data_IF_275239671548
#
_entry.id   IF_275239671548
#
_cell.length_a   1.000
_cell.length_b   1.000
_cell.length_c   1.000
_cell.angle_alpha   90.00
_cell.angle_beta   90.00
_cell.angle_gamma   90.00
#
_symmetry.space_group_name_H-M   'P 1'
#
loop_
_entity.id
_entity.type
_entity.pdbx_description
1 polymer ?
#
# COMPACT_ATOMS: atom_id res chain seq x y z
N UNK A 1 -43.24 -46.34 -9.40
CA UNK A 1 -41.77 -47.22 -10.20
C UNK A 1 -41.75 -47.85 -9.22
N UNK A 2 -40.94 -49.29 -9.82
CA UNK A 2 -40.52 -50.57 -9.10
C UNK A 2 -39.15 -49.94 -8.83
N UNK A 3 -38.82 -49.69 -7.82
CA UNK A 3 -37.03 -49.00 -7.95
C UNK A 3 -36.93 -50.99 -7.29
N UNK A 4 -35.68 -51.81 -8.58
CA UNK A 4 -35.06 -52.61 -8.46
C UNK A 4 -33.94 -52.48 -7.14
N UNK A 5 -34.08 -53.47 -6.49
CA UNK A 5 -33.19 -54.00 -5.67
C UNK A 5 -31.53 -53.73 -5.49
N UNK A 6 -31.42 -52.83 -4.99
CA UNK A 6 -29.36 -52.72 -5.39
C UNK A 6 -28.93 -54.17 -5.47
N UNK A 7 -28.05 -53.99 -6.12
CA UNK A 7 -26.50 -55.39 -6.36
C UNK A 7 -25.95 -55.42 -5.70
N UNK A 8 -25.56 -56.51 -5.00
CA UNK A 8 -24.30 -56.46 -3.58
C UNK A 8 -23.41 -55.57 -3.97
N UNK A 9 -23.20 -55.42 -5.28
CA UNK A 9 -21.34 -54.71 -5.95
C UNK A 9 -22.09 -53.21 -5.90
N UNK A 10 -23.18 -52.42 -5.71
CA UNK A 10 -23.88 -51.39 -5.78
C UNK A 10 -23.85 -51.06 -4.35
N UNK A 11 -24.15 -52.14 -3.52
CA UNK A 11 -24.09 -51.80 -2.14
C UNK A 11 -22.62 -51.80 -1.82
N UNK A 12 -21.87 -52.24 -1.78
CA UNK A 12 -19.99 -52.10 -1.60
C UNK A 12 -19.78 -50.62 -1.90
N UNK A 13 -19.89 -50.36 -3.33
CA UNK A 13 -19.82 -48.85 -3.48
C UNK A 13 -20.21 -47.85 -3.04
N UNK A 14 -21.38 -48.19 -2.61
CA UNK A 14 -22.06 -47.27 -1.63
C UNK A 14 -21.79 -47.00 0.06
N UNK A 15 -21.29 -48.30 0.42
CA UNK A 15 -20.69 -48.59 1.81
C UNK A 15 -19.23 -47.48 1.49
N UNK A 16 -18.56 -47.68 0.73
CA UNK A 16 -17.00 -47.64 0.93
C UNK A 16 -17.19 -45.60 0.72
N UNK A 17 -18.22 -45.08 -0.25
CA UNK A 17 -18.29 -43.94 -0.48
C UNK A 17 -18.98 -43.45 1.31
N UNK A 18 -19.97 -44.08 1.66
CA UNK A 18 -20.17 -43.57 2.99
C UNK A 18 -19.28 -43.40 4.14
N UNK A 19 -18.31 -44.50 4.09
CA UNK A 19 -17.03 -44.77 5.17
C UNK A 19 -16.14 -43.78 4.91
N UNK A 20 -15.95 -43.11 3.56
CA UNK A 20 -15.22 -42.35 3.09
C UNK A 20 -15.34 -40.76 3.52
N UNK A 21 -16.99 -40.58 3.51
CA UNK A 21 -17.49 -39.61 3.82
C UNK A 21 -17.47 -39.52 5.51
N UNK A 22 -17.98 -40.48 6.09
CA UNK A 22 -17.94 -40.82 7.74
C UNK A 22 -16.09 -40.08 8.04
N UNK A 23 -15.19 -40.44 7.49
CA UNK A 23 -13.93 -40.19 7.89
C UNK A 23 -13.59 -38.84 7.74
N UNK A 24 -13.79 -38.12 6.38
CA UNK A 24 -13.77 -36.49 5.96
C UNK A 24 -13.96 -35.75 6.84
N UNK A 25 -15.47 -35.83 7.77
CA UNK A 25 -15.95 -35.27 8.45
C UNK A 25 -15.61 -35.72 10.07
N UNK A 26 -15.02 -36.61 10.21
CA UNK A 26 -14.09 -37.27 11.58
C UNK A 26 -12.93 -36.29 11.61
N UNK A 27 -12.01 -35.96 10.65
CA UNK A 27 -11.18 -35.08 10.63
C UNK A 27 -11.44 -33.84 10.02
N UNK A 28 -12.70 -33.53 10.20
CA UNK A 28 -13.28 -31.96 10.33
C UNK A 28 -12.79 -31.50 8.60
N UNK A 29 -12.63 -32.38 7.80
CA UNK A 29 -11.60 -31.39 6.45
C UNK A 29 -13.13 -31.16 5.46
N UNK A 30 -14.68 -32.27 5.87
CA UNK A 30 -15.12 -31.14 5.41
C UNK A 30 -16.41 -30.72 6.59
N UNK A 31 -17.20 -30.12 6.35
CA UNK A 31 -18.66 -29.79 7.05
C UNK A 31 -20.11 -30.09 6.34
N UNK A 32 -20.88 -30.59 6.62
CA UNK A 32 -22.06 -31.44 6.15
C UNK A 32 -23.22 -29.97 5.97
N UNK A 33 -24.11 -29.83 5.02
CA UNK A 33 -25.01 -29.18 4.83
C UNK A 33 -26.35 -30.12 4.54
N UNK A 34 -27.27 -30.42 5.62
CA UNK A 34 -27.87 -31.31 5.48
C UNK A 34 -29.42 -31.17 5.08
N UNK A 35 -29.86 -30.71 3.55
CA UNK A 35 -31.15 -30.54 3.19
C UNK A 35 -32.08 -31.43 3.44
N UNK A 36 -33.56 -31.17 3.11
CA UNK A 36 -34.51 -32.38 3.36
C UNK A 36 -34.69 -33.29 1.95
N UNK A 37 -33.60 -33.16 1.23
CA UNK A 37 -33.64 -34.14 0.63
C UNK A 37 -32.44 -34.61 -0.09
N UNK A 38 -31.33 -33.81 0.49
CA UNK A 38 -29.99 -33.95 -0.06
C UNK A 38 -28.82 -33.50 1.04
N UNK A 39 -27.90 -34.42 1.62
CA UNK A 39 -27.20 -34.09 2.20
C UNK A 39 -25.48 -33.31 0.96
N UNK A 40 -25.40 -32.29 1.25
CA UNK A 40 -24.16 -31.12 0.52
C UNK A 40 -23.56 -31.49 1.77
N UNK A 41 -21.85 -31.72 1.09
CA UNK A 41 -20.80 -31.62 1.62
C UNK A 41 -19.97 -30.60 1.30
N UNK A 42 -19.47 -29.82 2.08
CA UNK A 42 -18.54 -28.52 1.48
C UNK A 42 -17.71 -28.41 1.96
N UNK A 43 -16.60 -28.09 1.29
CA UNK A 43 -15.11 -27.94 1.86
C UNK A 43 -14.70 -26.43 2.04
N UNK A 44 -15.46 -26.17 3.45
CA UNK A 44 -15.50 -24.59 4.11
C UNK A 44 -13.90 -24.45 4.90
N UNK A 45 -13.38 -25.74 5.21
CA UNK A 45 -12.24 -25.23 5.97
C UNK A 45 -11.39 -25.20 4.84
N UNK A 46 -11.15 -25.48 3.87
CA UNK A 46 -9.64 -25.56 2.60
C UNK A 46 -9.95 -23.85 1.86
N UNK A 47 -10.90 -23.54 2.03
CA UNK A 47 -11.56 -22.48 1.35
C UNK A 47 -11.27 -21.24 2.47
N UNK A 48 -11.71 -21.54 3.86
CA UNK A 48 -10.99 -20.56 5.04
C UNK A 48 -9.84 -20.91 5.35
N UNK A 49 -8.98 -21.94 4.86
CA UNK A 49 -7.60 -21.63 5.45
C UNK A 49 -7.06 -20.76 3.94
N UNK A 50 -7.11 -20.82 2.93
CA UNK A 50 -6.48 -20.14 1.96
C UNK A 50 -7.46 -18.59 2.07
N UNK A 51 -8.37 -18.40 2.36
CA UNK A 51 -8.70 -16.96 2.22
C UNK A 51 -7.91 -16.18 3.40
N UNK A 52 -7.82 -17.34 4.92
CA UNK A 52 -7.01 -16.79 6.01
C UNK A 52 -5.11 -16.30 5.56
N UNK A 53 -4.85 -17.19 4.69
CA UNK A 53 -3.20 -17.36 3.70
C UNK A 53 -3.10 -15.73 3.26
N UNK A 54 -4.49 -15.80 2.27
CA UNK A 54 -4.44 -15.01 1.13
C UNK A 54 -4.65 -13.62 2.51
N UNK A 55 -5.61 -13.40 2.71
CA UNK A 55 -5.57 -11.99 3.92
C UNK A 55 -4.04 -11.64 4.66
N UNK A 56 -3.57 -13.00 5.28
CA UNK A 56 -2.06 -12.64 6.23
C UNK A 56 -1.39 -12.11 5.48
N UNK A 57 -0.84 -12.59 3.99
CA UNK A 57 -0.41 -12.08 3.27
C UNK A 57 -0.43 -10.70 2.49
N UNK A 58 -1.49 -10.79 2.09
CA UNK A 58 -1.85 -8.86 2.09
C UNK A 58 -1.57 -8.13 2.68
N UNK A 59 -2.16 -8.67 4.30
CA UNK A 59 -1.55 -7.75 5.40
C UNK A 59 -0.01 -7.74 5.42
N UNK A 60 1.07 -8.12 5.22
CA UNK A 60 2.03 -8.23 5.56
C UNK A 60 2.64 -7.24 4.40
N UNK A 61 1.99 -7.96 3.38
CA UNK A 61 2.57 -6.59 2.04
C UNK A 61 1.51 -5.22 2.24
N UNK A 62 0.69 -4.98 2.99
CA UNK A 62 0.04 -3.80 2.80
C UNK A 62 1.02 -2.85 4.31
N UNK A 63 1.35 -3.95 5.38
CA UNK A 63 1.92 -3.28 6.91
C UNK A 63 3.53 -3.14 6.23
N UNK A 64 3.82 -3.54 5.70
CA UNK A 64 5.74 -3.82 5.55
C UNK A 64 6.07 -2.97 4.36
N UNK A 65 4.92 -2.44 3.76
CA UNK A 65 5.51 -1.96 2.16
C UNK A 65 6.15 -0.67 2.79
N UNK A 66 7.25 -0.31 2.02
CA UNK A 66 7.88 1.12 2.11
C UNK A 66 7.26 2.44 1.36
N UNK A 67 6.41 2.07 1.33
CA UNK A 67 5.41 3.19 0.58
C UNK A 67 4.03 3.74 1.06
N UNK A 68 3.48 4.51 1.60
CA UNK A 68 2.34 4.27 1.96
C UNK A 68 1.10 3.87 1.15
N UNK A 69 0.40 2.84 1.60
CA UNK A 69 -0.53 2.63 1.12
C UNK A 69 -2.18 2.50 2.01
N UNK A 70 -2.97 2.44 1.11
CA UNK A 70 -4.74 3.28 1.63
C UNK A 70 -5.68 2.44 0.69
N UNK A 71 -6.61 2.22 1.28
CA UNK A 71 -8.04 2.19 1.03
C UNK A 71 -8.89 3.48 0.93
N UNK A 72 -9.86 3.16 -0.01
CA UNK A 72 -10.68 4.44 0.67
C UNK A 72 -12.21 3.96 -0.08
N UNK A 73 -13.54 4.27 0.41
CA UNK A 73 -14.81 3.81 -0.13
C UNK A 73 -14.92 4.73 -1.33
N UNK A 74 -16.05 4.51 -2.19
CA UNK A 74 -16.95 5.79 -2.85
C UNK A 74 -17.96 5.49 -2.72
N UNK A 75 -18.73 6.34 -2.95
CA UNK A 75 -18.74 7.61 -3.70
C UNK A 75 -17.82 8.71 -2.57
N UNK A 76 -18.07 8.33 -1.32
CA UNK A 76 -17.39 9.30 -0.15
C UNK A 76 -16.19 9.33 -0.25
N UNK A 77 -15.49 9.02 -0.53
CA UNK A 77 -13.90 9.01 -0.57
C UNK A 77 -12.93 8.96 0.43
N UNK A 78 -13.73 8.42 1.79
CA UNK A 78 -13.20 8.39 3.14
C UNK A 78 -12.25 7.15 3.30
N UNK A 79 -10.84 7.13 3.49
CA UNK A 79 -10.40 5.94 4.15
C UNK A 79 -10.86 4.90 4.51
N UNK A 80 -10.79 3.87 4.35
CA UNK A 80 -11.11 2.89 4.87
C UNK A 80 -9.87 1.91 5.74
N UNK A 81 -8.89 1.62 5.14
CA UNK A 81 -7.64 1.37 5.92
C UNK A 81 -6.51 2.23 5.01
N UNK A 82 -5.39 2.67 6.36
CA UNK A 82 -4.31 2.97 5.89
C UNK A 82 -3.19 2.17 6.67
N UNK A 83 -1.74 2.25 5.99
CA UNK A 83 -0.85 1.42 6.68
C UNK A 83 0.16 2.48 7.66
N UNK A 84 0.80 1.64 8.21
CA UNK A 84 1.76 2.35 8.88
C UNK A 84 2.41 3.50 8.10
N UNK A 85 3.27 3.37 7.12
CA UNK A 85 3.88 4.29 6.53
C UNK A 85 3.30 5.75 6.00
N UNK A 86 1.70 5.25 5.58
CA UNK A 86 0.97 6.47 5.29
C UNK A 86 0.95 7.55 6.18
N UNK A 87 0.67 6.75 7.24
CA UNK A 87 0.59 7.75 8.36
C UNK A 87 1.90 8.27 9.09
N UNK A 88 3.08 7.68 8.71
CA UNK A 88 4.44 8.65 8.60
C UNK A 88 4.16 9.81 7.83
N UNK A 89 3.87 9.62 6.61
CA UNK A 89 4.13 10.38 5.56
C UNK A 89 3.14 11.70 5.91
N UNK A 90 1.64 11.42 6.43
CA UNK A 90 0.81 12.02 6.31
C UNK A 90 1.05 12.79 7.64
N UNK A 91 1.54 12.28 8.87
CA UNK A 91 1.41 12.73 10.25
C UNK A 91 0.78 12.53 10.54
N UNK A 92 -0.39 11.59 10.78
CA UNK A 92 -1.41 11.53 11.23
C UNK A 92 -1.40 9.77 11.78
N UNK A 93 -2.59 9.88 13.13
CA UNK A 93 -2.89 8.37 13.32
C UNK A 93 -3.90 7.60 12.41
N UNK A 94 -3.67 6.33 12.60
CA UNK A 94 -4.79 5.77 11.84
C UNK A 94 -5.81 5.89 11.98
N UNK A 95 -6.30 6.39 13.12
CA UNK A 95 -7.94 6.41 13.66
C UNK A 95 -7.82 8.30 12.99
N UNK A 96 -7.21 8.74 13.05
CA UNK A 96 -7.41 10.10 12.60
C UNK A 96 -7.82 10.34 10.98
N UNK A 97 -6.88 9.04 10.34
CA UNK A 97 -6.71 9.35 8.81
C UNK A 97 -8.47 8.63 8.68
N UNK A 98 -8.68 7.64 9.23
CA UNK A 98 -9.89 7.10 9.13
C UNK A 98 -11.13 7.80 9.07
N UNK A 99 -11.16 8.77 9.85
CA UNK A 99 -12.01 9.98 9.73
C UNK A 99 -11.66 10.99 8.38
N UNK A 100 -10.86 10.98 7.91
CA UNK A 100 -10.69 11.93 6.94
C UNK A 100 -10.78 11.34 5.61
N UNK A 101 -10.73 12.52 4.56
CA UNK A 101 -11.24 12.03 3.00
C UNK A 101 -10.07 12.20 1.93
N UNK A 102 -9.80 11.58 1.33
CA UNK A 102 -9.00 11.76 0.56
C UNK A 102 -8.31 13.21 -0.30
N UNK A 103 -9.44 13.96 -0.06
CA UNK A 103 -9.28 15.05 -0.96
C UNK A 103 -9.18 16.01 0.03
N UNK A 104 -9.21 16.02 2.04
CA UNK A 104 -9.13 16.79 2.94
C UNK A 104 -7.25 16.80 2.51
N UNK A 105 -6.56 16.05 2.62
CA UNK A 105 -5.70 15.92 2.97
C UNK A 105 -4.46 16.53 1.23
N UNK A 106 -5.28 16.87 0.56
CA UNK A 106 -4.77 17.45 -0.81
C UNK A 106 -4.59 18.93 -1.20
N UNK A 107 -3.69 19.11 -1.28
CA UNK A 107 -4.03 20.71 -1.00
C UNK A 107 -4.46 21.35 -2.09
N UNK A 108 -5.28 22.59 -1.78
CA UNK A 108 -6.38 23.12 -2.31
C UNK A 108 -6.32 23.60 -4.13
N UNK A 109 -5.10 23.93 -4.37
CA UNK A 109 -4.64 24.46 -5.73
C UNK A 109 -4.70 22.99 -6.39
N UNK A 110 -4.36 21.60 -5.74
CA UNK A 110 -4.07 20.51 -6.55
C UNK A 110 -5.25 19.52 -6.49
N UNK A 111 -6.40 20.39 -5.88
CA UNK A 111 -7.52 19.29 -6.13
C UNK A 111 -8.13 18.93 -7.17
N UNK A 112 -8.25 20.09 -8.02
CA UNK A 112 -9.44 20.20 -9.41
C UNK A 112 -8.94 19.30 -9.96
N UNK A 113 -7.22 18.92 -10.22
CA UNK A 113 -6.58 17.68 -11.23
C UNK A 113 -6.80 16.81 -10.74
N UNK A 114 -6.05 16.71 -9.49
CA UNK A 114 -6.37 15.16 -9.12
C UNK A 114 -7.85 14.70 -8.93
N UNK A 115 -9.02 15.36 -8.74
CA UNK A 115 -10.26 14.86 -8.89
C UNK A 115 -10.76 14.60 -10.15
N UNK A 116 -10.07 15.37 -11.18
CA UNK A 116 -10.35 14.86 -12.97
C UNK A 116 -9.85 13.61 -13.33
N UNK A 117 -8.72 13.45 -12.55
CA UNK A 117 -7.85 12.20 -12.96
C UNK A 117 -8.58 10.72 -12.36
N UNK A 118 -8.95 11.04 -11.23
CA UNK A 118 -9.79 9.98 -10.53
C UNK A 118 -11.00 10.04 -10.91
N UNK A 119 -11.25 10.95 -11.72
CA UNK A 119 -13.00 10.86 -12.25
C UNK A 119 -12.85 10.03 -13.22
N UNK A 120 -11.97 9.97 -14.14
CA UNK A 120 -11.62 9.40 -15.34
C UNK A 120 -11.74 8.05 -15.12
N UNK A 121 -10.82 7.51 -14.04
CA UNK A 121 -10.60 5.94 -13.74
C UNK A 121 -12.14 5.53 -13.41
N UNK A 122 -12.71 6.36 -12.40
CA UNK A 122 -14.19 6.00 -11.83
C UNK A 122 -15.29 5.96 -13.04
N UNK A 123 -15.14 6.71 -14.04
CA UNK A 123 -16.10 6.45 -15.03
C UNK A 123 -15.39 5.11 -16.42
N UNK A 124 -14.31 4.50 -16.11
CA UNK A 124 -13.68 3.29 -16.67
C UNK A 124 -13.25 3.67 -18.10
N UNK A 125 -12.45 5.29 -18.15
CA UNK A 125 -11.92 5.58 -19.20
C UNK A 125 -10.41 5.20 -19.17
N UNK A 126 -9.89 4.95 -18.04
CA UNK A 126 -8.33 4.36 -17.27
C UNK A 126 -8.52 3.35 -16.34
N UNK A 127 -7.66 2.50 -16.56
CA UNK A 127 -7.88 1.42 -15.16
C UNK A 127 -6.59 1.81 -13.79
N UNK A 128 -6.80 2.54 -14.60
CA UNK A 128 -5.37 3.38 -13.05
C UNK A 128 -4.87 4.70 -13.28
N UNK A 129 -4.86 5.48 -12.55
CA UNK A 129 -4.21 6.45 -12.85
C UNK A 129 -2.55 7.24 -11.66
N UNK A 130 -1.85 8.22 -12.47
CA UNK A 130 -0.79 8.45 -11.36
C UNK A 130 -0.54 9.99 -11.62
N UNK A 131 -0.42 10.08 -10.30
CA UNK A 131 -0.40 11.81 -10.00
C UNK A 131 0.62 12.48 -9.29
N UNK A 132 1.60 13.79 -9.34
CA UNK A 132 2.68 14.21 -8.01
C UNK A 132 1.43 15.41 -8.00
N UNK A 133 1.64 15.23 -6.54
CA UNK A 133 0.45 16.73 -6.04
C UNK A 133 1.12 16.90 -4.63
N UNK A 134 0.58 18.10 -4.15
CA UNK A 134 0.73 18.51 -2.69
C UNK A 134 -0.59 17.73 -1.79
N UNK A 135 0.56 17.61 -0.90
CA UNK A 135 -0.29 16.96 0.12
C UNK A 135 0.07 18.00 1.47
N UNK A 136 -0.86 18.25 2.50
CA UNK A 136 -0.96 19.06 3.34
C UNK A 136 -0.86 17.50 4.57
N UNK A 137 0.23 18.02 5.69
CA UNK A 137 0.11 17.36 6.78
C UNK A 137 -0.52 17.61 7.83
N UNK A 138 -0.44 16.92 8.88
CA UNK A 138 -0.83 17.35 10.04
C UNK A 138 -0.15 18.85 10.84
N UNK A 139 0.35 18.70 10.71
CA UNK A 139 1.46 19.85 11.37
C UNK A 139 1.00 21.12 9.95
N UNK A 140 0.60 21.13 9.03
CA UNK A 140 0.20 22.10 8.58
C UNK A 140 1.18 22.44 7.42
N UNK A 141 2.36 21.51 7.44
CA UNK A 141 3.36 21.39 6.33
C UNK A 141 3.00 20.85 5.00
N UNK A 142 3.56 21.01 4.16
CA UNK A 142 3.05 20.59 2.75
C UNK A 142 4.42 20.19 2.00
N UNK A 143 4.03 18.84 1.42
CA UNK A 143 4.58 17.62 1.09
C UNK A 143 4.43 17.40 -0.68
N UNK A 144 5.42 16.95 -1.39
CA UNK A 144 5.45 16.70 -2.62
C UNK A 144 4.66 14.86 -2.28
N UNK A 145 3.90 14.46 -2.73
CA UNK A 145 3.79 13.05 -2.86
C UNK A 145 3.29 12.58 -4.61
N UNK A 146 4.37 11.12 -4.56
CA UNK A 146 3.51 10.52 -6.03
C UNK A 146 2.49 9.69 -5.66
N UNK A 147 1.39 9.83 -5.98
CA UNK A 147 0.21 9.25 -6.50
C UNK A 147 0.17 8.08 -7.51
N UNK A 148 -0.09 6.43 -6.87
CA UNK A 148 -0.32 5.47 -7.76
C UNK A 148 -1.78 5.02 -7.68
N UNK A 149 -2.83 4.89 -8.39
CA UNK A 149 -3.78 4.38 -7.97
C UNK A 149 -4.67 3.28 -8.63
N UNK A 150 -5.96 2.56 -8.58
CA UNK A 150 -6.62 1.77 -8.95
C UNK A 150 -7.99 1.79 -8.51
N UNK A 151 -9.06 1.19 -9.27
CA UNK A 151 -10.28 1.69 -8.65
C UNK A 151 -10.70 -0.02 -8.78
N UNK A 152 -11.10 -0.94 -7.77
CA UNK A 152 -11.78 -2.18 -7.46
C UNK A 152 -13.39 -1.86 -8.08
N UNK A 153 -13.97 -2.65 -8.74
CA UNK A 153 -15.37 -2.95 -8.77
C UNK A 153 -15.54 -4.05 -8.81
N UNK A 154 -16.96 -3.87 -8.43
CA UNK A 154 -18.15 -5.36 -8.14
C UNK A 154 -17.93 -6.27 -9.21
N UNK A 155 -18.70 -7.25 -9.70
CA UNK A 155 -19.42 -7.65 -10.95
C UNK A 155 -20.15 -7.64 -11.46
N UNK A 156 -20.95 -6.45 -11.23
CA UNK A 156 -21.65 -5.28 -12.17
C UNK A 156 -20.56 -4.11 -12.68
N UNK A 157 -19.41 -4.23 -12.69
CA UNK A 157 -18.55 -2.78 -13.04
C UNK A 157 -18.64 -1.55 -12.46
N UNK A 158 -19.33 -1.45 -11.19
CA UNK A 158 -19.58 -0.29 -10.22
C UNK A 158 -18.19 -0.52 -9.50
N UNK A 159 -17.63 0.38 -9.29
CA UNK A 159 -16.01 1.30 -8.49
C UNK A 159 -16.85 1.37 -6.90
N UNK A 160 -16.35 0.14 -5.71
CA UNK A 160 -16.57 -0.38 -4.98
C UNK A 160 -15.61 0.72 -4.01
N UNK A 161 -14.23 0.76 -4.22
CA UNK A 161 -12.91 0.89 -3.87
C UNK A 161 -12.04 1.54 -4.30
N UNK A 162 -11.25 2.33 -4.06
CA UNK A 162 -10.31 3.14 -4.45
C UNK A 162 -8.88 2.30 -3.31
N UNK A 163 -7.58 1.80 -4.11
CA UNK A 163 -6.82 1.29 -3.77
C UNK A 163 -5.71 2.61 -4.46
N UNK A 164 -4.65 3.11 -3.29
CA UNK A 164 -3.34 3.99 -3.83
C UNK A 164 -2.21 3.56 -2.85
N UNK A 165 -1.29 3.90 -3.67
CA UNK A 165 0.42 3.63 -3.62
C UNK A 165 1.04 5.32 -3.34
N UNK A 166 1.30 5.87 -2.39
CA UNK A 166 1.64 7.15 -1.87
C UNK A 166 3.00 7.02 -1.38
N UNK A 167 3.98 7.62 -2.47
CA UNK A 167 5.67 7.78 -2.42
C UNK A 167 5.77 9.64 -1.66
N UNK A 168 6.97 9.50 -0.98
CA UNK A 168 7.01 11.12 -0.51
C UNK A 168 8.12 11.34 -1.08
N UNK A 169 7.74 12.19 -2.29
CA UNK A 169 8.37 12.70 -3.04
C UNK A 169 9.60 14.19 -2.51
N UNK A 170 9.20 14.96 -1.45
CA UNK A 170 9.66 16.15 -1.25
C UNK A 170 11.10 16.21 -1.34
N UNK A 171 11.93 15.09 -0.70
CA UNK A 171 13.43 15.37 -0.66
C UNK A 171 13.92 15.53 -2.62
N UNK A 172 13.48 14.46 -2.98
CA UNK A 172 14.00 14.31 -4.50
C UNK A 172 13.24 15.77 -4.98
N UNK A 173 11.90 16.66 -4.98
CA UNK A 173 11.88 17.72 -5.45
C UNK A 173 13.04 19.09 -5.11
N UNK A 174 13.08 18.68 -3.78
CA UNK A 174 14.30 19.77 -3.38
C UNK A 174 15.43 19.63 -3.98
N UNK A 175 16.13 18.48 -4.12
CA UNK A 175 17.41 18.18 -5.16
C UNK A 175 17.36 18.93 -6.21
N UNK A 176 16.05 18.44 -6.88
CA UNK A 176 15.82 18.82 -8.44
C UNK A 176 15.74 20.51 -8.73
N UNK A 177 14.97 20.96 -7.29
CA UNK A 177 14.48 22.72 -7.76
C UNK A 177 16.15 22.94 -7.43
N UNK A 178 17.15 22.59 -6.33
CA UNK A 178 18.20 23.29 -6.23
C UNK A 178 19.46 22.75 -7.02
N UNK A 179 19.37 21.89 -7.87
CA UNK A 179 19.96 21.82 -8.96
C UNK A 179 19.54 22.82 -10.07
N UNK A 180 18.15 23.12 -10.51
CA UNK A 180 17.55 24.07 -11.45
C UNK A 180 18.30 24.97 -10.83
N UNK A 181 18.50 25.55 -9.74
CA UNK A 181 18.85 26.97 -9.56
C UNK A 181 20.02 27.13 -9.82
N UNK A 182 21.00 26.25 -9.18
CA UNK A 182 22.29 25.98 -9.52
C UNK A 182 22.88 26.05 -10.97
N UNK A 183 21.90 25.41 -11.80
CA UNK A 183 22.01 26.17 -13.40
C UNK A 183 21.86 27.37 -14.03
N UNK A 184 21.18 27.33 -13.16
CA UNK A 184 20.31 28.73 -13.92
C UNK A 184 21.19 30.30 -13.38
N UNK A 185 21.94 30.37 -12.30
CA UNK A 185 23.17 30.87 -11.56
C UNK A 185 24.22 30.58 -12.24
N UNK A 186 24.53 29.64 -12.60
CA UNK A 186 25.58 29.37 -13.85
C UNK A 186 25.46 29.99 -14.97
N UNK A 187 24.04 30.02 -15.41
CA UNK A 187 23.95 30.62 -17.13
C UNK A 187 24.04 32.18 -16.86
N UNK A 188 23.69 32.59 -15.69
CA UNK A 188 23.63 34.10 -15.87
C UNK A 188 24.90 34.68 -15.15
N UNK A 189 26.18 34.01 -15.14
CA UNK A 189 27.42 34.26 -14.83
C UNK A 189 27.74 34.96 -13.51
N UNK A 190 27.02 35.12 -12.57
CA UNK A 190 27.86 35.22 -10.97
C UNK A 190 28.30 34.10 -10.31
N UNK A 191 29.45 34.61 -10.18
CA UNK A 191 30.46 33.25 -9.99
C UNK A 191 29.93 32.94 -7.96
N UNK A 192 29.55 31.75 -8.10
CA UNK A 192 29.28 31.36 -6.69
C UNK A 192 30.23 31.42 -5.88
N UNK A 193 30.07 32.62 -5.01
CA UNK A 193 31.09 32.77 -3.62
C UNK A 193 31.94 31.97 -3.30
N UNK A 194 33.34 31.47 -3.79
CA UNK A 194 33.51 29.97 -3.40
C UNK A 194 33.95 30.18 -1.75
N UNK A 195 33.40 30.85 -0.76
CA UNK A 195 33.25 30.68 0.55
C UNK A 195 33.14 29.87 1.41
N UNK A 196 32.41 29.12 0.74
CA UNK A 196 31.68 27.55 1.57
C UNK A 196 32.73 26.57 1.74
N UNK A 197 33.54 26.54 0.43
CA UNK A 197 34.31 25.52 -0.02
C UNK A 197 35.86 25.52 1.18
N UNK A 198 36.12 26.30 0.66
CA UNK A 198 37.44 27.13 1.43
C UNK A 198 37.21 26.93 3.34
N UNK A 199 36.45 27.02 3.90
CA UNK A 199 36.35 26.71 4.97
C UNK A 199 36.37 25.19 5.54
N UNK A 200 35.93 24.10 4.29
CA UNK A 200 35.90 22.53 5.02
C UNK A 200 37.17 22.16 4.55
N UNK A 201 38.05 23.00 3.78
CA UNK A 201 39.51 22.61 3.69
C UNK A 201 40.38 23.35 4.35
N UNK A 202 39.74 24.61 5.48
CA UNK A 202 40.47 25.26 6.07
C UNK A 202 40.30 24.36 7.66
N UNK A 203 39.08 23.61 7.77
CA UNK A 203 39.37 22.57 9.03
C UNK A 203 39.71 20.96 8.89
N UNK A 204 39.76 21.05 7.94
CA UNK A 204 40.89 19.67 7.53
C UNK A 204 42.14 19.68 7.43
N UNK A 205 42.61 20.80 6.98
CA UNK A 205 44.22 21.22 7.20
C UNK A 205 44.83 21.44 8.93
N UNK A 206 43.64 21.69 9.63
CA UNK A 206 44.06 21.96 10.79
C UNK A 206 44.03 21.48 11.83
N UNK A 207 43.33 20.02 11.87
CA UNK A 207 43.25 18.62 12.33
C UNK A 207 44.49 17.55 12.10
N UNK A 208 45.16 18.04 10.64
CA UNK A 208 46.40 17.45 11.03
C UNK A 208 47.49 17.74 11.29
N UNK A 209 47.19 18.95 11.63
CA UNK A 209 49.04 19.68 12.33
C UNK A 209 48.87 19.62 14.27
N UNK A 210 47.87 18.79 14.61
CA UNK A 210 47.35 19.28 15.35
C UNK A 210 48.38 17.78 16.69
N UNK A 211 48.14 16.58 15.43
CA UNK A 211 48.78 14.97 16.21
C UNK A 211 50.14 15.41 16.17
N UNK A 212 50.71 16.17 15.33
CA UNK A 212 52.26 16.28 15.26
C UNK A 212 53.44 16.81 15.83
N UNK A 213 52.26 17.72 16.95
CA UNK A 213 53.39 18.29 18.00
C UNK A 213 53.52 17.79 19.36
N UNK A 214 52.85 16.28 19.62
CA UNK A 214 52.60 15.66 21.03
C UNK A 214 53.78 14.49 20.80
N UNK A 215 54.55 14.38 20.02
CA UNK A 215 55.24 13.09 19.75
C UNK A 215 56.79 13.49 19.87
N UNK A 216 57.21 15.08 20.30
CA UNK A 216 58.52 15.04 20.19
C UNK A 216 59.01 15.81 21.55
N UNK A 217 57.86 15.28 22.54
CA UNK A 217 58.56 15.83 24.07
C UNK A 217 58.30 14.47 25.09
N UNK A 218 59.29 13.47 24.60
CA UNK A 218 59.59 12.58 25.37
C UNK A 218 60.98 11.66 24.69
N UNK A 219 61.86 12.41 25.34
CA UNK A 219 63.54 11.71 25.00
C UNK A 219 63.94 12.75 25.52
#
# INVERSE_FOLDING_TARGET
>A
MNKSKPTYQELETRLAAAESIVEALKNQEVDAVVGEEKITFLLLREVEKELRISDAGFRAMFELSGVGMVQADTPGFRFTKVNQKFCEIAGYSAEELLAETYIGLTDPQDRQRDMSELARVLRGEADSWSIEKRCVRKDGSVIWVGVNGAVLRDDTGRAVRILAMISDLTASKQAEQELRDAEASAKKGKPMTRKKVAVKKARESASTKSSDKSRLKKR
#
